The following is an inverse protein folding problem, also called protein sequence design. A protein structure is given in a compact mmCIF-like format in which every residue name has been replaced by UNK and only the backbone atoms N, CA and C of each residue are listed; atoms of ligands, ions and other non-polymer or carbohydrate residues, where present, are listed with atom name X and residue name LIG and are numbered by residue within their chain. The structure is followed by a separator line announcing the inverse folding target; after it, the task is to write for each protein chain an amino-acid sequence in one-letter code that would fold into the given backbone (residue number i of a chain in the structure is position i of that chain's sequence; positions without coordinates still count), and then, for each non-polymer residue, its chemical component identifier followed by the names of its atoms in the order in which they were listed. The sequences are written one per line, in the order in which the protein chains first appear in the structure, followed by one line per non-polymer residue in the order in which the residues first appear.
data_IF_021491429849
#
_entry.id   IF_021491429849
#
_cell.length_a   1.000
_cell.length_b   1.000
_cell.length_c   1.000
_cell.angle_alpha   90.00
_cell.angle_beta   90.00
_cell.angle_gamma   90.00
#
_symmetry.space_group_name_H-M   'P 1'
#
loop_
_entity.id
_entity.type
_entity.pdbx_description
1 polymer ?
#
# COMPACT_ATOMS: atom_id res chain seq x y z
N UNK A 1 1.80 27.50 -14.01
CA UNK A 1 2.61 25.98 -14.05
C UNK A 1 2.49 25.63 -13.34
N UNK A 2 2.59 24.09 -12.44
CA UNK A 2 3.43 23.73 -11.11
C UNK A 2 4.57 23.79 -11.47
N UNK A 3 5.20 23.77 -10.02
CA UNK A 3 6.91 23.37 -9.91
C UNK A 3 7.00 22.25 -10.97
N UNK A 4 8.28 21.96 -12.02
CA UNK A 4 8.46 20.99 -12.18
C UNK A 4 9.10 19.58 -11.22
N UNK A 5 8.34 18.71 -10.83
CA UNK A 5 8.65 17.64 -9.97
C UNK A 5 7.08 17.83 -8.74
N UNK A 6 6.25 18.66 -8.95
CA UNK A 6 4.88 18.99 -8.03
C UNK A 6 3.93 19.08 -9.49
N UNK A 7 4.02 18.07 -10.33
CA UNK A 7 2.83 17.64 -11.12
C UNK A 7 1.86 16.55 -11.04
N UNK A 8 1.63 16.10 -9.37
CA UNK A 8 0.77 15.11 -9.03
C UNK A 8 -0.51 15.25 -9.83
N UNK A 9 -1.17 14.36 -10.41
CA UNK A 9 -2.82 14.56 -11.05
C UNK A 9 -3.89 14.90 -9.70
N UNK A 10 -3.30 14.15 -8.21
CA UNK A 10 -4.37 14.87 -6.60
C UNK A 10 -4.56 15.86 -6.89
N UNK A 11 -5.32 16.53 -6.29
CA UNK A 11 -6.22 18.05 -5.85
C UNK A 11 -6.45 17.88 -4.80
N UNK A 12 -6.60 16.47 -4.09
CA UNK A 12 -7.06 16.77 -2.48
C UNK A 12 -6.69 15.54 -1.66
N UNK A 13 -6.34 15.28 -0.64
CA UNK A 13 -6.35 13.94 0.16
C UNK A 13 -7.18 12.86 -0.45
N UNK A 14 -8.05 13.26 -0.64
CA UNK A 14 -9.02 12.21 -0.66
C UNK A 14 -8.66 11.66 -2.19
N UNK A 15 -8.54 12.36 -2.74
CA UNK A 15 -7.77 11.58 -4.32
C UNK A 15 -6.74 10.95 -4.33
N UNK A 16 -5.56 11.72 -3.76
CA UNK A 16 -4.14 10.65 -3.03
C UNK A 16 -4.31 9.56 -2.46
N UNK A 17 -5.49 9.41 -1.65
CA UNK A 17 -5.88 8.42 -0.53
C UNK A 17 -6.53 7.17 -1.55
N UNK A 18 -7.24 7.51 -2.50
CA UNK A 18 -7.86 6.97 -3.65
C UNK A 18 -6.81 6.07 -4.77
N UNK A 19 -6.22 7.34 -5.85
CA UNK A 19 -5.96 6.65 -7.16
C UNK A 19 -4.44 6.88 -6.73
N UNK A 20 -3.77 7.45 -5.35
CA UNK A 20 -2.11 7.28 -5.56
C UNK A 20 -1.52 6.11 -5.29
N UNK A 21 0.07 6.48 -4.77
CA UNK A 21 0.74 5.35 -4.07
C UNK A 21 0.72 4.84 -3.43
N UNK A 22 0.46 5.36 -2.63
CA UNK A 22 0.59 5.74 -1.25
C UNK A 22 -0.62 4.37 -0.36
N UNK A 23 -0.13 3.10 0.53
CA UNK A 23 -0.85 2.43 0.67
C UNK A 23 -1.75 2.92 2.07
N UNK A 24 -2.17 3.92 1.96
CA UNK A 24 -3.12 5.16 3.42
C UNK A 24 -4.70 4.24 2.72
N UNK A 25 -5.21 4.43 4.04
CA UNK A 25 -6.62 3.92 3.75
C UNK A 25 -7.39 2.71 4.73
N UNK A 26 -8.43 2.32 4.33
CA UNK A 26 -9.09 0.93 5.13
C UNK A 26 -8.35 -0.27 4.64
N UNK A 27 -8.44 -1.25 5.44
CA UNK A 27 -7.83 -2.57 4.66
C UNK A 27 -8.35 -2.99 3.49
N UNK A 28 -9.29 -3.17 3.07
CA UNK A 28 -9.81 -3.26 1.47
C UNK A 28 -9.05 -2.31 0.00
N UNK A 29 -9.19 -1.10 0.71
CA UNK A 29 -8.28 -0.26 -0.11
C UNK A 29 -6.50 -0.79 -0.46
N UNK A 30 -6.51 -0.89 0.92
CA UNK A 30 -4.96 -1.23 0.81
C UNK A 30 -4.44 -3.16 -0.34
N UNK A 31 -5.66 -3.59 -0.07
CA UNK A 31 -5.59 -5.04 -0.95
C UNK A 31 -6.03 -4.46 -2.42
N UNK A 32 -6.80 -3.73 -2.36
CA UNK A 32 -6.92 -3.66 -3.93
C UNK A 32 -6.16 -2.96 -4.40
N UNK A 33 -5.22 -2.08 -3.84
CA UNK A 33 -4.21 -1.43 -4.41
C UNK A 33 -2.79 -2.22 -5.15
N UNK A 34 -2.77 -3.36 -3.81
CA UNK A 34 -1.58 -4.22 -4.42
C UNK A 34 -2.03 -4.68 -5.17
N UNK A 35 -3.52 -5.70 -4.86
CA UNK A 35 -3.67 -6.89 -6.18
C UNK A 35 -3.91 -6.08 -7.57
N UNK A 36 -4.32 -4.97 -7.50
CA UNK A 36 -4.69 -3.88 -8.83
C UNK A 36 -3.12 -3.62 -9.29
N UNK A 37 -1.85 -3.38 -9.09
CA UNK A 37 -0.60 -3.39 -9.13
C UNK A 37 -0.12 -4.54 -9.65
N UNK A 38 -0.33 -5.40 -8.78
CA UNK A 38 0.16 -7.22 -9.14
C UNK A 38 -0.34 -7.15 -10.66
N UNK A 39 -1.47 -6.81 -11.16
CA UNK A 39 -2.39 -6.96 -12.51
C UNK A 39 -1.81 -6.66 -13.39
N UNK A 40 -1.17 -5.16 -13.15
CA UNK A 40 -0.70 -4.44 -14.23
C UNK A 40 1.24 -4.74 -14.54
N UNK A 41 2.01 -5.13 -13.19
CA UNK A 41 3.04 -5.25 -13.02
C UNK A 41 3.92 -6.90 -13.13
N UNK A 42 2.76 -7.47 -12.82
CA UNK A 42 3.26 -8.73 -12.57
C UNK A 42 4.47 -9.12 -11.53
N UNK A 43 4.34 -8.52 -10.32
CA UNK A 43 5.77 -8.68 -9.33
C UNK A 43 5.42 -10.10 -8.44
N UNK A 44 5.76 -10.74 -8.32
CA UNK A 44 6.07 -11.60 -7.21
C UNK A 44 6.96 -11.08 -5.57
N UNK A 45 7.40 -10.18 -5.84
CA UNK A 45 7.66 -9.17 -4.21
C UNK A 45 7.22 -7.58 -4.35
N UNK A 46 6.53 -7.52 -3.25
CA UNK A 46 6.33 -6.59 -3.00
C UNK A 46 7.01 -5.91 -1.54
N UNK A 47 8.09 -4.84 -1.66
CA UNK A 47 8.60 -4.19 -0.58
C UNK A 47 7.29 -3.14 0.13
N UNK A 48 7.05 -3.22 1.85
CA UNK A 48 6.24 -2.57 2.11
C UNK A 48 7.12 -2.04 3.36
N UNK A 49 7.09 -0.30 3.52
CA UNK A 49 7.44 0.54 4.52
C UNK A 49 6.66 0.95 5.46
N UNK A 50 6.54 0.73 7.16
CA UNK A 50 5.54 1.20 8.20
C UNK A 50 6.19 2.65 8.50
N UNK A 51 5.63 3.61 8.08
CA UNK A 51 6.39 5.34 8.03
C UNK A 51 6.21 5.22 9.85
N UNK A 52 7.52 5.71 9.94
CA UNK A 52 8.40 6.17 11.45
C UNK A 52 7.83 7.88 12.05
N UNK A 53 7.07 8.46 11.12
CA UNK A 53 7.13 10.59 10.93
C UNK A 53 6.10 10.25 11.87
N UNK A 54 6.15 10.21 12.63
CA UNK A 54 5.11 11.55 14.14
C UNK A 54 4.55 10.28 14.68
N UNK A 55 4.57 8.62 14.15
CA UNK A 55 4.56 7.87 14.95
C UNK A 55 5.13 7.30 15.96
N UNK A 56 4.28 6.88 17.62
CA UNK A 56 5.32 6.25 18.78
C UNK A 56 5.45 4.55 18.09
N UNK A 57 6.39 4.32 18.75
CA UNK A 57 6.92 2.66 18.20
C UNK A 57 5.31 1.68 18.59
N UNK A 58 4.15 1.59 19.88
CA UNK A 58 3.41 1.10 19.64
C UNK A 58 2.46 1.30 18.62
N UNK A 59 2.38 2.56 18.10
CA UNK A 59 1.21 2.68 16.89
C UNK A 59 2.29 2.41 15.56
N UNK A 60 3.51 2.58 15.08
CA UNK A 60 4.10 1.19 14.31
C UNK A 60 3.68 -0.08 14.36
N UNK A 61 3.65 -0.60 15.55
CA UNK A 61 3.87 -2.07 15.43
C UNK A 61 2.22 -2.34 15.59
N UNK A 62 1.27 -1.89 16.10
CA UNK A 62 0.04 -1.69 15.50
C UNK A 62 -0.56 -1.82 14.05
N UNK A 63 0.00 -1.05 13.64
CA UNK A 63 0.20 -0.84 12.14
C UNK A 63 0.39 -2.14 11.17
N UNK A 64 1.62 -2.75 11.76
CA UNK A 64 2.39 -3.92 11.23
C UNK A 64 1.52 -5.10 11.59
N UNK A 65 0.60 -5.26 12.57
CA UNK A 65 -0.34 -6.21 13.35
C UNK A 65 -1.41 -6.52 12.27
N UNK A 66 -1.86 -5.00 11.83
CA UNK A 66 -3.19 -5.03 11.46
C UNK A 66 -2.84 -4.93 9.53
N UNK A 67 -1.70 -5.05 9.19
CA UNK A 67 -1.24 -5.53 7.68
C UNK A 67 -0.97 -6.92 7.77
N UNK A 68 -0.28 -7.38 8.67
CA UNK A 68 -0.40 -9.00 9.12
C UNK A 68 -1.85 -9.73 9.30
N UNK A 69 -2.64 -8.90 9.99
CA UNK A 69 -3.84 -10.06 10.42
C UNK A 69 -4.64 -9.77 9.07
N UNK A 70 -4.88 -8.69 8.85
CA UNK A 70 -6.42 -7.92 8.12
C UNK A 70 -6.10 -8.39 6.49
N UNK A 71 -4.71 -7.46 6.01
CA UNK A 71 -4.34 -7.42 4.88
C UNK A 71 -3.47 -8.67 3.63
N UNK A 72 -2.48 -9.16 4.50
CA UNK A 72 -1.40 -9.81 3.91
C UNK A 72 -2.12 -11.21 3.38
N UNK A 73 -3.01 -11.88 4.42
CA UNK A 73 -3.60 -13.13 4.20
C UNK A 73 -4.02 -13.27 3.11
N UNK A 74 -5.08 -11.76 2.70
CA UNK A 74 -5.99 -11.86 1.37
C UNK A 74 -5.20 -11.39 0.41
N UNK A 75 -4.06 -10.88 0.53
CA UNK A 75 -2.81 -10.67 -1.14
C UNK A 75 -2.48 -12.01 -0.97
N UNK A 76 -1.90 -12.77 -0.04
CA UNK A 76 -1.05 -14.40 -0.18
C UNK A 76 -2.38 -15.01 -1.50
N UNK A 77 -3.54 -14.95 -1.04
CA UNK A 77 -4.78 -15.97 -1.17
C UNK A 77 -5.22 -15.25 -2.76
N UNK A 78 -5.22 -14.38 -2.78
CA UNK A 78 -5.72 -13.59 -4.35
C UNK A 78 -4.33 -13.40 -5.25
N UNK A 79 -3.04 -13.51 -5.06
CA UNK A 79 -1.93 -13.16 -5.87
C UNK A 79 -0.96 -14.42 -5.03
N UNK A 80 -1.01 -15.44 -5.22
CA UNK A 80 -0.11 -16.83 -5.12
C UNK A 80 1.58 -16.33 -6.12
N UNK A 81 2.23 -16.78 -5.07
CA UNK A 81 3.91 -16.89 -5.79
C UNK A 81 4.05 -17.92 -6.09
N UNK A 82 5.39 -18.83 -6.55
CA UNK A 82 6.17 -19.69 -6.41
C UNK A 82 7.59 -18.82 -5.96
N UNK A 83 7.62 -18.05 -6.22
CA UNK A 83 9.11 -17.01 -6.24
C UNK A 83 10.23 -18.35 -5.05
N UNK A 84 9.68 -18.84 -3.91
CA UNK A 84 9.96 -19.03 -2.76
C UNK A 84 10.48 -20.48 -2.80
N UNK A 85 9.88 -21.54 -4.09
CA UNK A 85 9.53 -22.69 -4.05
C UNK A 85 10.86 -22.99 -4.94
#
# INVERSE_FOLDING_TARGET
AGKAGYNTPFRTIEDAIEGGPQLIGSPQQIIDKILGWHTVYRHDLQSITVDGFGLSRPEQLETLQRFAEEIAPVVRREAPSTLWQ
#
